data_IF_271257870345
#
_entry.id   IF_271257870345
#
_cell.length_a   1.000
_cell.length_b   1.000
_cell.length_c   1.000
_cell.angle_alpha   90.00
_cell.angle_beta   90.00
_cell.angle_gamma   90.00
#
_symmetry.space_group_name_H-M   'P 1'
#
loop_
_entity.id
_entity.type
_entity.pdbx_description
1 polymer ?
#
# COMPACT_ATOMS: atom_id res chain seq x y z
N UNK A 1 -26.59 11.91 18.29
CA UNK A 1 -26.40 12.35 17.11
C UNK A 1 -25.43 11.58 16.09
N UNK A 2 -24.84 10.80 16.44
CA UNK A 2 -23.98 9.98 15.32
C UNK A 2 -24.66 8.94 14.96
N UNK A 3 -25.57 8.38 15.14
CA UNK A 3 -26.70 7.80 14.99
C UNK A 3 -27.45 8.17 13.69
N UNK A 4 -27.65 8.97 14.00
CA UNK A 4 -28.84 10.57 13.23
C UNK A 4 -28.04 10.63 11.89
N UNK A 5 -26.78 11.05 12.01
CA UNK A 5 -25.58 11.24 10.97
C UNK A 5 -25.85 10.03 10.02
N UNK A 6 -25.59 8.87 10.48
CA UNK A 6 -25.62 7.38 10.09
C UNK A 6 -26.62 7.42 9.20
N UNK A 7 -27.98 7.46 10.24
CA UNK A 7 -29.63 7.02 9.33
C UNK A 7 -29.40 7.87 8.31
N UNK A 8 -29.74 9.52 8.59
CA UNK A 8 -30.14 10.17 7.69
C UNK A 8 -29.18 10.89 6.51
N UNK A 9 -28.08 10.56 6.84
CA UNK A 9 -26.65 10.91 5.31
C UNK A 9 -26.28 9.96 4.89
N UNK A 10 -25.73 8.75 5.81
CA UNK A 10 -24.68 7.97 5.28
C UNK A 10 -25.77 6.83 4.58
N UNK A 11 -26.86 6.27 4.79
CA UNK A 11 -27.97 5.52 4.79
C UNK A 11 -28.73 5.87 3.64
N UNK A 12 -29.76 7.32 4.09
CA UNK A 12 -30.79 7.67 3.17
C UNK A 12 -29.90 8.81 2.12
N UNK A 13 -29.12 9.07 2.58
CA UNK A 13 -28.36 10.38 1.02
C UNK A 13 -27.30 9.62 0.68
N UNK A 14 -26.18 9.57 1.26
CA UNK A 14 -24.99 8.71 0.64
C UNK A 14 -25.11 7.57 -0.16
N UNK A 15 -25.75 6.47 0.54
CA UNK A 15 -25.57 5.10 -0.15
C UNK A 15 -26.32 5.13 -1.43
N UNK A 16 -27.50 5.27 -1.50
CA UNK A 16 -28.24 5.63 -3.05
C UNK A 16 -27.14 6.31 -4.15
N UNK A 17 -26.53 7.30 -3.60
CA UNK A 17 -25.56 7.91 -4.53
C UNK A 17 -24.14 7.05 -4.98
N UNK A 18 -23.75 6.47 -3.68
CA UNK A 18 -22.46 5.71 -4.22
C UNK A 18 -22.80 4.12 -4.92
N UNK A 19 -24.33 3.94 -4.76
CA UNK A 19 -24.66 2.59 -5.26
C UNK A 19 -25.09 2.89 -7.09
N UNK A 20 -25.37 4.30 -7.68
CA UNK A 20 -25.48 5.23 -8.38
C UNK A 20 -24.77 4.31 -9.69
N UNK A 21 -25.36 4.82 -10.63
CA UNK A 21 -24.04 3.69 -11.83
C UNK A 21 -23.88 5.18 -13.02
N UNK A 22 -24.29 6.39 -12.49
CA UNK A 22 -23.83 7.68 -12.99
C UNK A 22 -22.20 7.87 -12.60
N UNK A 23 -21.44 8.43 -13.91
CA UNK A 23 -20.23 8.40 -12.98
C UNK A 23 -19.79 9.59 -12.21
N UNK A 24 -20.83 10.94 -12.59
CA UNK A 24 -20.65 12.07 -11.55
C UNK A 24 -21.06 12.14 -10.61
N UNK A 25 -22.18 11.51 -10.18
CA UNK A 25 -22.87 11.34 -9.19
C UNK A 25 -21.52 10.51 -7.89
N UNK A 26 -21.00 9.22 -8.66
CA UNK A 26 -20.68 8.71 -7.99
C UNK A 26 -19.12 9.17 -7.45
N UNK A 27 -18.36 9.98 -8.52
CA UNK A 27 -17.60 10.77 -8.15
C UNK A 27 -17.83 11.84 -6.87
N UNK A 28 -18.45 11.95 -7.52
CA UNK A 28 -18.97 13.59 -6.20
C UNK A 28 -19.33 13.18 -5.17
N UNK A 29 -20.09 12.01 -4.50
CA UNK A 29 -20.49 11.43 -3.57
C UNK A 29 -19.00 10.44 -3.10
N UNK A 30 -18.07 9.77 -3.89
CA UNK A 30 -16.98 9.27 -3.19
C UNK A 30 -15.80 10.43 -2.80
N UNK A 31 -15.83 11.18 -3.50
CA UNK A 31 -15.17 12.98 -3.21
C UNK A 31 -15.54 13.34 -1.87
N UNK A 32 -16.93 13.53 -1.42
CA UNK A 32 -17.80 13.91 -0.15
C UNK A 32 -17.36 12.81 0.49
N UNK A 33 -17.67 11.82 0.67
CA UNK A 33 -17.16 10.47 1.80
C UNK A 33 -15.55 10.79 1.67
N UNK A 34 -14.64 11.12 1.22
CA UNK A 34 -13.41 11.23 1.29
C UNK A 34 -13.26 12.61 1.99
N UNK A 35 -13.59 13.73 1.93
CA UNK A 35 -13.63 14.78 2.62
C UNK A 35 -14.24 14.49 3.87
N UNK A 36 -14.96 13.56 4.04
CA UNK A 36 -15.82 13.34 5.35
C UNK A 36 -14.98 12.54 6.41
N UNK A 37 -14.58 11.33 5.69
CA UNK A 37 -13.76 10.64 5.89
C UNK A 37 -12.19 11.78 7.01
N UNK A 38 -11.57 12.56 5.86
CA UNK A 38 -10.24 12.95 6.17
C UNK A 38 -10.59 14.05 7.50
N UNK A 39 -11.80 14.83 7.70
CA UNK A 39 -12.45 15.51 8.24
C UNK A 39 -12.82 15.15 9.74
N UNK A 40 -13.46 14.02 9.60
CA UNK A 40 -13.91 13.04 10.96
C UNK A 40 -12.86 13.01 12.36
N UNK A 41 -13.02 13.83 13.10
CA UNK A 41 -12.43 13.53 14.71
C UNK A 41 -12.99 13.07 15.98
N UNK A 42 -13.92 12.58 15.60
CA UNK A 42 -15.39 12.31 16.82
C UNK A 42 -15.48 10.97 16.38
N UNK A 43 -14.60 10.28 17.42
CA UNK A 43 -14.67 8.76 17.32
C UNK A 43 -15.42 7.55 17.35
N UNK A 44 -17.14 8.54 17.48
CA UNK A 44 -18.80 7.75 17.73
C UNK A 44 -18.84 8.27 16.39
N UNK A 45 -18.25 9.36 15.16
CA UNK A 45 -18.61 9.63 13.70
C UNK A 45 -18.02 8.75 12.82
N UNK A 46 -16.33 8.51 13.48
CA UNK A 46 -15.72 7.24 12.97
C UNK A 46 -16.50 6.36 12.78
N UNK A 47 -16.37 5.50 13.89
CA UNK A 47 -17.20 4.01 14.17
C UNK A 47 -18.62 4.44 13.35
N UNK A 48 -19.27 5.28 12.87
CA UNK A 48 -20.43 4.54 11.93
C UNK A 48 -19.79 5.20 10.37
N UNK A 49 -18.85 6.18 10.37
CA UNK A 49 -18.59 5.89 8.61
C UNK A 49 -17.57 4.52 8.94
N UNK A 50 -16.88 4.25 9.51
CA UNK A 50 -16.57 3.02 9.20
C UNK A 50 -17.21 1.70 9.06
N UNK A 51 -18.30 1.45 10.06
CA UNK A 51 -19.24 0.54 9.63
C UNK A 51 -20.21 0.92 8.43
N UNK A 52 -20.08 1.52 7.84
CA UNK A 52 -21.29 1.93 7.22
C UNK A 52 -20.23 1.47 5.84
N UNK A 53 -18.64 2.15 5.36
CA UNK A 53 -18.12 1.69 4.34
C UNK A 53 -17.56 0.21 4.50
N UNK A 54 -17.29 -0.42 5.52
CA UNK A 54 -16.45 -1.57 5.92
C UNK A 54 -17.32 -2.97 6.10
N UNK A 55 -18.14 -2.22 6.73
CA UNK A 55 -19.35 -3.73 7.46
C UNK A 55 -20.36 -3.75 6.54
N UNK A 56 -20.84 -2.78 5.85
CA UNK A 56 -22.08 -2.81 4.80
C UNK A 56 -21.31 -3.50 3.50
N UNK A 57 -21.22 -4.83 2.93
CA UNK A 57 -20.85 -5.58 2.47
C UNK A 57 -21.15 -5.03 0.82
N UNK A 58 -22.06 -4.35 0.01
CA UNK A 58 -22.22 -4.40 -1.28
C UNK A 58 -21.40 -2.99 -1.20
N UNK A 59 -20.85 -1.53 -0.16
CA UNK A 59 -19.86 -0.89 -0.39
C UNK A 59 -18.83 -0.85 -0.55
N UNK A 60 -18.32 -2.05 0.72
CA UNK A 60 -16.77 -1.99 0.89
C UNK A 60 -16.21 -2.89 -0.79
N UNK A 61 -17.11 -3.67 -1.20
CA UNK A 61 -16.64 -4.78 -2.64
C UNK A 61 -16.55 -3.22 -3.53
N UNK A 62 -17.65 -2.81 -3.89
CA UNK A 62 -17.86 -1.19 -4.34
C UNK A 62 -16.41 -0.47 -4.37
N UNK A 63 -16.62 0.09 -3.40
CA UNK A 63 -15.27 1.01 -3.14
C UNK A 63 -13.94 -0.15 -3.28
N UNK A 64 -13.39 -1.21 -3.43
CA UNK A 64 -12.60 -1.09 -3.75
C UNK A 64 -12.28 -1.78 -5.18
N UNK A 65 -13.62 -2.42 -5.68
CA UNK A 65 -13.91 -2.42 -7.01
C UNK A 65 -13.96 -0.99 -7.90
N UNK A 66 -13.99 0.24 -7.07
CA UNK A 66 -13.94 1.45 -8.23
C UNK A 66 -12.29 2.02 -8.09
N UNK A 67 -11.91 1.21 -6.72
CA UNK A 67 -10.43 1.68 -6.93
C UNK A 67 -9.19 1.02 -8.64
N UNK A 68 -9.93 -0.11 -9.16
CA UNK A 68 -9.40 -0.12 -10.52
C UNK A 68 -10.63 0.00 -11.77
N UNK A 69 -11.45 1.15 -11.12
CA UNK A 69 -12.53 1.55 -12.20
C UNK A 69 -11.39 1.89 -13.51
N UNK A 70 -12.24 2.32 -14.30
CA UNK A 70 -11.38 2.29 -16.36
C UNK A 70 -11.50 3.90 -16.17
N UNK A 71 -12.67 4.55 -15.26
CA UNK A 71 -12.65 6.06 -15.06
C UNK A 71 -11.16 6.38 -14.24
N UNK A 72 -9.82 6.84 -14.48
CA UNK A 72 -9.23 7.68 -13.76
C UNK A 72 -9.22 8.03 -12.54
N UNK A 73 -10.51 9.27 -12.68
CA UNK A 73 -11.18 10.16 -11.68
C UNK A 73 -11.70 9.11 -10.60
N UNK A 74 -12.63 8.10 -11.14
CA UNK A 74 -12.93 7.50 -9.53
C UNK A 74 -12.40 6.70 -9.72
N UNK A 75 -11.31 5.87 -9.60
CA UNK A 75 -9.80 5.18 -9.18
C UNK A 75 -9.29 5.91 -8.18
N UNK A 76 -8.75 7.49 -8.44
CA UNK A 76 -8.12 8.47 -7.83
C UNK A 76 -8.92 8.52 -6.50
N UNK A 77 -10.45 8.83 -6.67
CA UNK A 77 -11.31 9.14 -5.76
C UNK A 77 -11.53 7.92 -4.67
N UNK A 78 -11.19 6.95 -5.22
CA UNK A 78 -11.53 5.51 -4.43
C UNK A 78 -10.11 5.04 -3.48
N UNK A 79 -9.29 5.28 -4.39
CA UNK A 79 -8.12 5.00 -3.40
C UNK A 79 -7.76 6.36 -2.65
N UNK A 80 -7.87 7.26 -2.89
CA UNK A 80 -7.68 8.07 -1.80
C UNK A 80 -8.56 8.62 -0.28
N UNK A 81 -9.97 7.93 -0.72
CA UNK A 81 -10.84 7.41 -0.35
C UNK A 81 -9.93 6.11 1.13
N UNK A 82 -9.54 5.45 0.22
CA UNK A 82 -9.06 3.67 1.04
C UNK A 82 -7.67 4.92 1.49
N UNK A 83 -6.75 5.48 1.66
CA UNK A 83 -5.81 6.09 1.87
C UNK A 83 -6.41 7.39 2.97
N UNK A 84 -7.12 7.80 3.34
CA UNK A 84 -7.84 8.59 4.41
C UNK A 84 -8.30 7.67 5.25
N UNK A 85 -8.99 6.57 5.07
CA UNK A 85 -9.98 5.42 6.24
C UNK A 85 -8.02 5.37 6.86
N UNK A 86 -7.08 4.43 5.91
CA UNK A 86 -5.73 3.75 6.58
C UNK A 86 -4.76 5.11 7.52
N UNK A 87 -5.73 6.36 7.30
CA UNK A 87 -5.13 7.55 8.38
C UNK A 87 -6.11 7.73 9.93
N UNK A 88 -6.96 6.92 10.03
CA UNK A 88 -7.99 6.93 11.22
C UNK A 88 -7.60 6.05 11.94
N UNK A 89 -7.92 6.37 13.48
CA UNK A 89 -7.09 5.17 14.74
C UNK A 89 -8.35 4.32 15.11
N UNK A 90 -8.73 3.41 13.81
CA UNK A 90 -9.68 2.43 13.86
C UNK A 90 -9.18 1.19 13.35
N UNK A 91 -9.13 0.23 14.20
CA UNK A 91 -8.55 -1.16 13.69
C UNK A 91 -9.07 -1.57 12.71
N UNK A 92 -10.46 -2.24 12.81
CA UNK A 92 -11.13 -2.78 11.54
C UNK A 92 -10.97 -2.31 10.12
N UNK A 93 -10.59 -1.11 9.94
CA UNK A 93 -9.46 -0.76 8.73
C UNK A 93 -9.33 -1.67 7.81
N UNK A 94 -7.84 -1.92 9.19
CA UNK A 94 -6.98 -2.78 8.50
C UNK A 94 -7.17 -4.10 8.79
N UNK A 95 -8.19 -5.03 9.70
CA UNK A 95 -8.73 -6.06 9.47
C UNK A 95 -9.38 -7.07 8.75
N UNK A 96 -10.09 -5.67 8.21
CA UNK A 96 -11.57 -5.57 6.86
C UNK A 96 -10.38 -5.52 5.60
N UNK A 97 -9.64 -4.80 5.60
CA UNK A 97 -8.83 -4.33 4.12
C UNK A 97 -7.89 -5.63 3.98
N UNK A 98 -7.00 -5.66 5.24
CA UNK A 98 -6.08 -6.17 4.53
C UNK A 98 -5.61 -7.62 5.12
N UNK A 99 -6.06 -7.64 6.98
CA UNK A 99 -5.28 -8.60 8.06
C UNK A 99 -5.90 -10.07 8.07
N UNK A 100 -7.49 -9.54 7.89
CA UNK A 100 -8.30 -11.33 7.46
C UNK A 100 -7.74 -11.87 6.46
N UNK A 101 -7.47 -11.31 5.40
CA UNK A 101 -6.75 -12.26 4.41
C UNK A 101 -5.71 -12.90 5.22
N UNK A 102 -4.54 -12.39 5.40
CA UNK A 102 -3.28 -12.89 5.80
C UNK A 102 -2.97 -13.23 6.96
N UNK A 103 -4.32 -13.69 7.94
CA UNK A 103 -4.36 -14.38 9.36
C UNK A 103 -3.72 -15.91 8.68
N UNK A 104 -4.24 -16.54 7.97
CA UNK A 104 -4.05 -17.91 7.71
C UNK A 104 -2.45 -17.92 7.44
N UNK A 105 -1.85 -16.97 6.38
CA UNK A 105 -0.68 -17.18 6.15
C UNK A 105 -0.28 -18.52 4.98
N UNK A 106 -1.55 -18.82 4.23
CA UNK A 106 -1.97 -19.37 2.99
C UNK A 106 -1.09 -19.03 2.09
N UNK A 107 0.02 -17.72 2.12
CA UNK A 107 0.20 -17.36 0.69
C UNK A 107 1.63 -18.08 1.04
N UNK A 108 2.16 -18.45 1.60
CA UNK A 108 3.52 -19.64 2.08
C UNK A 108 3.35 -21.02 1.37
N UNK A 109 4.52 -21.34 0.69
CA UNK A 109 4.67 -22.76 0.50
C UNK A 109 4.58 -23.45 1.63
N UNK A 110 3.91 -25.10 1.17
CA UNK A 110 4.21 -25.82 1.90
C UNK A 110 5.98 -26.22 2.86
N UNK A 111 6.52 -26.29 1.94
CA UNK A 111 7.96 -26.52 1.80
C UNK A 111 8.78 -25.74 2.83
N UNK A 112 8.53 -24.81 3.31
CA UNK A 112 9.00 -22.87 3.87
C UNK A 112 8.67 -23.63 5.34
N UNK A 113 7.95 -24.40 5.69
CA UNK A 113 7.61 -24.87 7.06
C UNK A 113 8.66 -25.36 8.13
N UNK A 114 9.75 -25.80 7.60
CA UNK A 114 11.09 -27.10 7.96
C UNK A 114 12.33 -26.20 7.57
N UNK A 115 12.73 -24.88 7.09
CA UNK A 115 13.56 -24.80 6.56
C UNK A 115 14.30 -23.68 8.03
N UNK A 116 15.01 -24.53 9.07
CA UNK A 116 15.34 -23.56 10.15
C UNK A 116 15.83 -22.25 9.55
N UNK A 117 15.81 -21.24 10.65
CA UNK A 117 15.98 -19.72 10.12
C UNK A 117 17.52 -19.72 10.23
N UNK A 118 18.22 -19.59 8.92
CA UNK A 118 19.42 -18.76 8.65
C UNK A 118 18.53 -17.30 8.09
N UNK A 119 18.70 -16.75 9.59
CA UNK A 119 19.26 -14.96 9.99
C UNK A 119 20.38 -14.70 9.23
N UNK A 120 20.77 -15.10 7.75
CA UNK A 120 21.44 -14.27 7.34
C UNK A 120 21.53 -13.02 7.32
N UNK A 121 22.39 -12.31 7.82
CA UNK A 121 22.27 -11.02 8.61
C UNK A 121 21.96 -10.41 6.76
N UNK A 122 20.86 -10.59 6.81
CA UNK A 122 20.18 -9.63 5.07
C UNK A 122 20.03 -8.58 5.24
N UNK A 123 20.66 -7.00 4.58
CA UNK A 123 20.13 -5.99 4.96
C UNK A 123 18.83 -5.77 4.11
N UNK A 124 17.88 -6.47 4.42
CA UNK A 124 16.50 -6.26 4.13
C UNK A 124 16.25 -4.74 3.62
N UNK A 125 16.72 -3.83 3.81
CA UNK A 125 16.41 -2.12 3.57
C UNK A 125 17.16 -2.01 2.44
N UNK A 126 18.20 -2.64 1.69
CA UNK A 126 18.78 -2.69 0.69
C UNK A 126 18.46 -3.11 -0.46
N UNK A 127 17.16 -4.33 -0.50
CA UNK A 127 16.80 -4.83 -1.09
C UNK A 127 16.00 -4.68 -2.26
N UNK A 128 15.27 -3.63 -1.44
CA UNK A 128 14.27 -2.50 -2.63
C UNK A 128 15.09 -1.81 -3.11
N UNK A 129 16.51 -1.01 -2.69
CA UNK A 129 17.20 -0.21 -3.27
C UNK A 129 17.67 -1.29 -4.71
N UNK A 130 18.26 -2.61 -4.33
CA UNK A 130 18.64 -3.23 -5.43
C UNK A 130 17.70 -3.53 -6.63
N UNK A 131 16.85 -3.94 -6.18
CA UNK A 131 15.60 -3.69 -7.57
C UNK A 131 15.80 -2.64 -8.88
N UNK A 132 15.87 -1.84 -8.21
CA UNK A 132 16.32 -0.32 -9.57
C UNK A 132 17.24 -0.50 -9.87
N UNK A 133 17.26 -0.72 -11.41
CA UNK A 133 18.10 -1.22 -12.55
C UNK A 133 18.90 0.17 -12.78
N UNK A 134 20.40 0.21 -12.72
CA UNK A 134 21.17 1.25 -12.54
C UNK A 134 20.83 2.56 -13.82
N UNK A 135 20.65 1.74 -14.75
CA UNK A 135 20.06 2.43 -15.96
C UNK A 135 19.01 3.40 -15.55
N UNK A 136 18.04 3.49 -14.93
CA UNK A 136 16.78 4.12 -14.95
C UNK A 136 17.17 5.16 -13.58
N UNK A 137 18.33 4.48 -12.64
CA UNK A 137 18.64 5.62 -11.26
C UNK A 137 19.08 6.95 -12.02
N UNK A 138 18.21 7.72 -11.63
CA UNK A 138 18.45 9.68 -12.06
C UNK A 138 18.37 10.16 -11.01
N UNK A 139 17.62 10.07 -9.97
CA UNK A 139 17.23 11.10 -8.64
C UNK A 139 18.89 11.36 -9.06
N UNK A 140 19.77 10.56 -8.35
CA UNK A 140 21.03 11.15 -7.64
C UNK A 140 21.83 12.12 -8.63
N UNK A 141 21.32 12.15 -9.97
CA UNK A 141 21.61 13.29 -10.93
C UNK A 141 21.61 14.50 -10.67
N UNK A 142 20.19 14.91 -10.16
CA UNK A 142 19.93 15.83 -10.05
C UNK A 142 20.48 16.97 -8.37
N UNK A 143 20.91 16.33 -7.79
CA UNK A 143 21.34 16.88 -6.43
C UNK A 143 20.47 17.25 -5.86
N UNK A 144 19.10 17.08 -5.52
CA UNK A 144 18.27 17.21 -5.39
C UNK A 144 18.24 16.05 -3.94
N UNK A 145 18.17 16.45 -2.54
CA UNK A 145 17.75 15.79 -1.47
C UNK A 145 18.65 14.38 -1.38
N UNK A 146 19.45 14.04 -0.28
CA UNK A 146 20.35 12.90 0.36
C UNK A 146 19.05 11.75 0.06
N UNK A 147 19.30 10.50 0.43
CA UNK A 147 18.80 9.20 0.63
C UNK A 147 17.88 9.38 2.34
N UNK A 148 18.63 10.41 2.62
CA UNK A 148 18.16 10.70 4.40
C UNK A 148 17.18 11.58 4.22
N UNK A 149 16.09 12.11 3.01
CA UNK A 149 14.93 13.14 3.05
C UNK A 149 13.93 11.45 2.97
N UNK A 150 14.32 10.50 2.64
CA UNK A 150 13.42 9.40 2.57
C UNK A 150 13.73 8.74 3.75
N UNK A 151 14.13 8.71 4.82
CA UNK A 151 14.68 8.06 5.66
C UNK A 151 13.79 9.01 7.26
N UNK A 152 14.06 10.57 6.66
CA UNK A 152 13.36 11.45 7.72
C UNK A 152 11.38 11.24 7.35
N UNK A 153 11.59 11.35 6.35
CA UNK A 153 10.01 10.94 5.78
C UNK A 153 9.03 9.81 6.49
N UNK A 154 10.26 8.50 6.16
CA UNK A 154 9.94 7.62 6.83
C UNK A 154 9.33 7.29 8.41
N UNK A 155 10.48 8.21 9.19
CA UNK A 155 10.17 8.09 10.32
C UNK A 155 8.96 8.75 11.07
N UNK A 156 8.95 10.00 10.03
CA UNK A 156 7.74 10.61 10.13
C UNK A 156 6.34 9.72 9.70
N UNK A 157 6.02 9.24 8.96
CA UNK A 157 5.08 8.35 8.92
C UNK A 157 5.02 6.68 9.17
N UNK A 158 6.53 6.33 10.06
CA UNK A 158 6.06 5.09 11.06
C UNK A 158 5.77 5.71 12.58
N UNK A 159 7.03 6.73 13.31
CA UNK A 159 7.05 7.26 14.14
C UNK A 159 6.36 8.12 14.65
N UNK A 160 6.42 9.38 14.00
CA UNK A 160 5.47 10.60 14.77
C UNK A 160 4.52 10.88 14.46
N UNK A 161 3.84 10.60 13.41
CA UNK A 161 2.73 11.32 13.11
C UNK A 161 1.22 10.04 12.80
N UNK A 162 1.77 9.10 11.83
CA UNK A 162 0.53 7.80 11.43
C UNK A 162 0.68 6.74 11.62
N UNK A 163 1.37 5.83 11.28
CA UNK A 163 1.42 4.43 11.56
C UNK A 163 1.12 3.72 12.93
N UNK A 164 2.34 3.99 13.91
CA UNK A 164 2.67 3.49 15.24
C UNK A 164 2.19 4.55 16.06
N UNK A 165 1.01 5.48 15.97
CA UNK A 165 0.56 6.10 17.09
C UNK A 165 -0.69 6.14 17.16
N UNK A 166 -1.21 5.82 15.64
CA UNK A 166 -2.43 5.65 15.12
C UNK A 166 -2.73 3.84 16.44
N UNK A 167 -1.82 3.22 16.17
CA UNK A 167 -1.96 1.38 15.89
C UNK A 167 -1.44 0.67 17.96
N UNK A 168 -1.08 1.60 18.68
CA UNK A 168 -0.36 2.13 20.44
C UNK A 168 -1.49 1.09 20.66
N UNK A 169 -3.07 1.58 20.86
CA UNK A 169 -3.77 0.93 21.07
C UNK A 169 -4.28 -0.85 20.83
N UNK A 170 -4.20 -0.61 19.76
CA UNK A 170 -4.58 -2.17 18.65
C UNK A 170 -4.02 -3.40 19.22
N UNK A 171 -3.15 -3.56 20.22
CA UNK A 171 -3.03 -5.23 20.86
C UNK A 171 -2.60 -6.00 19.95
N UNK A 172 -1.59 -5.19 19.17
CA UNK A 172 -1.05 -6.63 17.98
C UNK A 172 -0.16 -7.39 18.27
N UNK A 173 -0.47 -8.65 17.50
CA UNK A 173 0.24 -10.25 18.23
C UNK A 173 1.70 -9.66 17.95
N UNK A 174 2.47 -9.91 19.09
CA UNK A 174 4.21 -9.98 18.86
C UNK A 174 4.48 -10.69 18.05
N UNK A 175 4.24 -11.94 17.82
CA UNK A 175 4.31 -12.61 16.88
C UNK A 175 3.59 -12.84 15.54
N UNK A 176 4.24 -13.30 14.27
CA UNK A 176 3.44 -13.90 13.34
C UNK A 176 2.73 -15.43 13.82
N UNK A 177 1.64 -15.18 13.38
CA UNK A 177 0.58 -16.84 13.64
C UNK A 177 1.54 -18.23 12.93
N UNK A 178 1.17 -18.98 13.75
CA UNK A 178 1.57 -20.48 12.82
C UNK A 178 1.09 -20.36 11.40
N UNK A 179 1.87 -20.88 10.21
CA UNK A 179 1.02 -21.53 9.18
C UNK A 179 0.05 -22.62 9.58
N UNK A 180 -1.08 -22.15 8.75
CA UNK A 180 -2.26 -23.36 8.84
C UNK A 180 -1.68 -24.41 7.96
N UNK A 181 -1.17 -25.34 8.73
CA UNK A 181 -1.12 -26.13 7.82
C UNK A 181 -2.56 -27.17 7.30
N UNK A 182 -3.93 -26.78 7.76
CA UNK A 182 -5.12 -27.26 7.36
C UNK A 182 -6.15 -26.55 6.46
N UNK A 183 -5.27 -26.32 5.41
CA UNK A 183 -6.02 -25.97 3.96
C UNK A 183 -5.49 -26.58 2.80
N UNK A 184 -5.78 -27.94 3.31
CA UNK A 184 -5.25 -28.50 1.61
C UNK A 184 -7.02 -28.47 0.90
N UNK A 185 -6.62 -27.29 0.10
CA UNK A 185 -7.20 -27.08 -1.39
C UNK A 185 -8.38 -25.79 -1.32
N UNK A 186 -7.57 -24.65 -0.37
CA UNK A 186 -7.92 -23.21 -0.51
C UNK A 186 -7.27 -22.47 -1.18
N UNK A 187 -7.21 -22.27 -2.08
CA UNK A 187 -6.34 -21.34 -2.95
C UNK A 187 -6.08 -20.04 -2.07
N UNK A 188 -4.70 -19.23 -1.76
CA UNK A 188 -4.83 -18.48 -1.06
C UNK A 188 -5.57 -17.13 -1.93
N UNK A 189 -6.05 -16.24 -1.34
CA UNK A 189 -6.80 -14.93 -1.25
C UNK A 189 -5.78 -14.04 -0.92
N UNK A 190 -4.93 -13.01 -1.35
CA UNK A 190 -4.40 -12.01 -1.14
C UNK A 190 -5.58 -10.50 -0.26
N UNK A 191 -6.97 -11.36 -0.69
CA UNK A 191 -8.43 -10.02 -0.73
C UNK A 191 -8.37 -8.74 -1.96
N UNK A 192 -9.14 -8.07 -1.93
CA UNK A 192 -9.56 -7.13 -3.09
C UNK A 192 -8.67 -6.22 -3.08
N UNK A 193 -8.80 -5.57 -1.88
CA UNK A 193 -7.52 -4.56 -2.22
C UNK A 193 -6.27 -4.54 -2.46
N UNK A 194 -5.25 -5.90 -1.60
CA UNK A 194 -4.24 -6.17 -2.33
C UNK A 194 -4.53 -6.53 -3.86
N UNK A 195 -5.34 -7.37 -4.05
CA UNK A 195 -5.16 -7.64 -5.64
C UNK A 195 -5.56 -6.42 -6.47
N UNK A 196 -6.44 -5.19 -6.55
CA UNK A 196 -6.50 -4.12 -7.21
C UNK A 196 -4.77 -3.53 -6.90
N UNK A 197 -4.23 -3.23 -5.65
CA UNK A 197 -3.37 -2.36 -5.97
C UNK A 197 -2.19 -3.13 -6.55
N UNK A 198 -1.38 -4.52 -6.39
CA UNK A 198 -1.08 -5.16 -7.30
C UNK A 198 -1.09 -5.41 -8.77
N UNK A 199 -2.64 -5.43 -9.15
CA UNK A 199 -2.94 -5.11 -10.27
C UNK A 199 -2.55 -3.83 -11.10
N UNK A 200 -2.61 -2.86 -10.36
CA UNK A 200 -2.28 -1.68 -10.65
C UNK A 200 -0.74 -1.64 -10.74
N UNK A 201 0.10 -2.05 -9.62
CA UNK A 201 1.70 -1.76 -9.46
C UNK A 201 2.04 -2.40 -10.55
N UNK A 202 1.59 -3.76 -10.75
CA UNK A 202 1.58 -4.11 -12.40
C UNK A 202 1.91 -3.81 -13.46
N UNK A 203 1.28 -2.23 -13.51
CA UNK A 203 0.66 -1.57 -14.70
C UNK A 203 1.29 -0.29 -14.83
N UNK A 204 2.33 -0.24 -13.64
CA UNK A 204 2.88 1.33 -13.51
C UNK A 204 3.50 2.04 -14.50
N UNK A 205 3.69 1.37 -15.25
CA UNK A 205 4.44 1.83 -16.50
C UNK A 205 3.79 2.59 -17.71
N UNK A 206 2.52 2.41 -17.60
CA UNK A 206 1.02 2.38 -18.39
C UNK A 206 -0.21 3.00 -17.88
N UNK A 207 -0.06 3.51 -16.56
CA UNK A 207 -0.89 4.12 -15.86
C UNK A 207 -0.33 6.17 -15.75
N UNK A 208 -1.44 6.85 -15.42
CA UNK A 208 -1.29 8.28 -15.15
C UNK A 208 -0.45 8.27 -13.90
N UNK A 209 0.54 9.46 -14.35
CA UNK A 209 1.25 9.66 -13.02
C UNK A 209 0.60 10.01 -11.81
N UNK A 210 -0.40 10.64 -11.65
CA UNK A 210 -1.08 11.08 -10.16
C UNK A 210 -1.44 9.69 -9.55
N UNK A 211 -2.08 8.72 -10.82
CA UNK A 211 -2.37 7.35 -9.93
C UNK A 211 -0.93 6.69 -9.67
N UNK A 212 -0.36 6.41 -10.16
CA UNK A 212 0.59 5.82 -9.60
C UNK A 212 0.88 6.40 -8.75
N UNK A 213 1.07 7.56 -8.30
CA UNK A 213 1.69 8.59 -6.53
C UNK A 213 0.64 8.33 -5.95
N UNK A 214 -0.95 8.25 -6.23
CA UNK A 214 -1.70 8.17 -5.09
C UNK A 214 -1.77 6.68 -4.99
N UNK A 215 -1.55 4.99 -5.44
CA UNK A 215 -1.12 3.74 -5.60
C UNK A 215 -0.11 3.20 -4.79
N UNK A 216 0.60 4.33 -4.87
CA UNK A 216 2.22 4.26 -3.61
C UNK A 216 1.84 5.01 -2.85
N UNK A 217 1.17 5.78 -2.65
CA UNK A 217 0.82 6.73 -1.22
C UNK A 217 0.99 5.06 -0.34
N UNK A 218 -0.43 4.95 -0.91
CA UNK A 218 -1.72 3.35 -0.60
C UNK A 218 -0.60 2.51 0.29
N UNK A 219 -0.04 2.11 -0.18
CA UNK A 219 1.30 1.13 -0.18
C UNK A 219 2.28 1.10 0.95
N UNK A 220 2.54 2.45 0.41
CA UNK A 220 3.38 3.07 1.34
C UNK A 220 3.01 2.93 3.10
N UNK A 221 1.98 3.89 3.07
CA UNK A 221 1.21 3.52 4.15
C UNK A 221 1.03 1.93 4.81
N UNK A 222 0.31 1.17 3.99
CA UNK A 222 -0.12 -0.19 4.24
C UNK A 222 1.36 -0.59 4.97
N UNK A 223 2.62 -0.24 4.21
CA UNK A 223 3.65 -1.10 4.49
C UNK A 223 4.33 -0.41 6.06
N UNK A 224 4.46 1.04 6.16
CA UNK A 224 4.64 1.60 7.92
C UNK A 224 3.91 1.33 8.88
N UNK A 225 2.69 0.59 8.92
CA UNK A 225 2.08 -0.56 10.00
C UNK A 225 3.05 -1.06 10.29
N UNK A 226 3.35 -1.19 12.07
CA UNK A 226 3.73 -2.11 12.62
C UNK A 226 3.00 -3.22 13.05
N UNK A 227 3.10 -4.32 12.06
CA UNK A 227 2.01 -5.65 12.11
C UNK A 227 3.03 -6.81 11.60
N UNK A 228 2.94 -7.61 12.30
CA UNK A 228 4.05 -8.85 11.90
C UNK A 228 3.45 -9.39 10.28
N UNK A 229 2.54 -9.48 10.06
CA UNK A 229 1.55 -10.09 8.40
C UNK A 229 2.11 -8.80 7.44
N UNK A 230 1.87 -7.64 8.35
CA UNK A 230 1.96 -6.94 7.15
C UNK A 230 4.04 -6.82 6.55
N UNK A 231 4.26 -6.80 7.46
CA UNK A 231 6.03 -6.70 7.59
C UNK A 231 6.44 -8.16 6.18
N UNK A 232 5.67 -9.42 6.97
CA UNK A 232 6.05 -10.75 6.02
C UNK A 232 5.49 -10.15 4.50
N UNK A 233 4.58 -10.03 4.44
CA UNK A 233 4.02 -9.79 2.92
C UNK A 233 4.25 -8.79 2.15
N UNK A 234 4.50 -7.40 2.61
CA UNK A 234 4.62 -6.45 2.29
C UNK A 234 6.46 -5.99 1.92
N UNK A 235 7.53 -6.56 2.60
CA UNK A 235 8.24 -6.02 3.22
C UNK A 235 9.49 -7.20 3.06
N UNK A 236 9.31 -8.41 3.22
CA UNK A 236 10.27 -10.06 3.45
C UNK A 236 10.44 -9.82 2.17
N UNK A 237 11.44 -9.88 1.59
CA UNK A 237 11.48 -10.19 0.05
C UNK A 237 11.95 -11.86 -0.07
N UNK A 238 12.09 -12.88 0.57
CA UNK A 238 12.85 -14.01 1.21
C UNK A 238 11.82 -14.59 1.41
N UNK A 239 10.29 -14.43 1.89
CA UNK A 239 9.05 -15.43 1.61
C UNK A 239 9.09 -16.24 0.51
N UNK A 240 8.98 -17.81 0.51
CA UNK A 240 8.58 -18.79 -0.40
C UNK A 240 7.32 -18.69 -0.30
N UNK A 241 6.81 -18.15 -1.43
CA UNK A 241 4.97 -18.17 -2.37
C UNK A 241 4.83 -19.24 -2.33
N UNK A 242 3.71 -19.68 -2.21
CA UNK A 242 3.08 -21.01 -2.38
C UNK A 242 2.61 -20.31 -4.07
N UNK A 243 1.90 -21.35 -4.99
CA UNK A 243 1.62 -21.09 -6.12
C UNK A 243 0.53 -20.16 -6.28
N UNK A 244 0.43 -19.57 -7.43
CA UNK A 244 -0.35 -18.45 -7.66
C UNK A 244 -0.29 -17.37 -6.60
N UNK A 245 0.74 -17.32 -5.94
CA UNK A 245 0.91 -15.73 -4.99
C UNK A 245 1.46 -15.53 -5.12
N UNK A 246 1.40 -14.56 -4.89
CA UNK A 246 2.39 -12.59 -4.65
C UNK A 246 2.22 -12.16 -3.67
N UNK A 247 3.63 -11.33 -4.04
CA UNK A 247 4.51 -10.37 -2.67
C UNK A 247 4.32 -9.36 -3.56
N UNK A 248 4.05 -7.79 -2.71
CA UNK A 248 4.36 -6.58 -3.21
C UNK A 248 6.02 -6.80 -3.88
N UNK A 249 7.16 -7.54 -3.30
CA UNK A 249 7.97 -7.80 -3.72
C UNK A 249 8.36 -8.41 -5.05
N UNK A 250 7.50 -9.81 -5.31
CA UNK A 250 7.75 -10.38 -6.35
C UNK A 250 6.69 -9.32 -7.44
N UNK A 251 6.14 -8.81 -7.28
CA UNK A 251 5.51 -7.92 -8.41
C UNK A 251 6.18 -6.73 -8.98
N UNK A 252 7.23 -6.41 -7.51
CA UNK A 252 8.42 -5.10 -8.00
C UNK A 252 9.13 -6.27 -9.23
N UNK A 253 9.94 -7.27 -8.85
CA UNK A 253 10.67 -7.29 -9.54
C UNK A 253 9.70 -7.77 -11.40
N UNK A 254 8.95 -8.36 -11.24
CA UNK A 254 7.94 -8.75 -12.39
C UNK A 254 8.01 -6.87 -13.47
N UNK A 255 7.52 -6.00 -13.01
CA UNK A 255 7.62 -4.69 -13.25
C UNK A 255 9.10 -4.49 -13.71
N UNK A 256 10.14 -4.85 -12.87
CA UNK A 256 11.37 -4.55 -12.94
C UNK A 256 12.25 -5.17 -14.64
N UNK A 257 11.05 -6.32 -14.79
CA UNK A 257 11.75 -7.32 -15.35
C UNK A 257 10.90 -6.20 -16.87
N UNK A 258 10.25 -6.34 -17.07
CA UNK A 258 9.07 -5.56 -17.79
C UNK A 258 9.62 -4.27 -18.12
N UNK A 259 10.11 -3.75 -17.14
CA UNK A 259 10.95 -2.34 -17.75
C UNK A 259 12.05 -2.06 -18.31
N UNK A 260 13.16 -3.28 -18.17
CA UNK A 260 14.53 -3.29 -18.35
C UNK A 260 14.00 -3.60 -20.20
N UNK A 261 12.85 -4.63 -20.38
CA UNK A 261 12.71 -5.00 -21.66
C UNK A 261 12.65 -3.57 -22.59
N UNK A 262 11.55 -2.61 -22.02
CA UNK A 262 10.92 -1.67 -22.56
C UNK A 262 11.91 -0.21 -22.74
N UNK A 263 12.78 -0.15 -22.26
CA UNK A 263 13.72 0.90 -21.68
C UNK A 263 14.82 0.42 -22.73
N UNK A 264 15.07 -0.48 -23.43
CA UNK A 264 16.05 -1.50 -24.56
C UNK A 264 15.82 0.08 -25.79
N UNK A 265 14.40 0.14 -25.96
CA UNK A 265 14.12 0.87 -27.40
C UNK A 265 14.26 2.38 -27.39
N UNK A 266 14.46 3.08 -26.05
CA UNK A 266 14.71 4.65 -25.82
C UNK A 266 16.50 4.45 -26.05
N UNK A 267 16.30 5.42 -26.86
CA UNK A 267 17.53 6.62 -27.02
C UNK A 267 17.86 7.70 -26.12
N UNK A 268 18.76 7.67 -25.76
CA UNK A 268 19.64 8.66 -24.96
C UNK A 268 18.47 8.88 -23.20
N UNK A 269 18.03 7.54 -23.16
CA UNK A 269 17.50 7.14 -22.04
C UNK A 269 17.66 8.18 -20.69
N UNK A 270 18.97 8.28 -19.95
CA UNK A 270 19.10 9.55 -19.25
C UNK A 270 18.94 10.94 -18.96
N UNK A 271 18.88 11.52 -20.02
CA UNK A 271 18.40 12.87 -20.46
C UNK A 271 16.90 13.22 -20.52
N UNK A 272 16.26 11.83 -21.21
CA UNK A 272 15.15 11.98 -21.31
C UNK A 272 14.60 12.02 -19.69
N UNK A 273 14.88 10.95 -19.39
CA UNK A 273 14.59 10.91 -17.78
C UNK A 273 14.61 11.84 -16.86
N UNK A 274 15.80 12.60 -16.98
CA UNK A 274 16.32 14.00 -16.55
C UNK A 274 15.38 14.74 -16.75
N UNK A 275 14.87 15.33 -18.17
CA UNK A 275 14.17 16.17 -18.72
C UNK A 275 12.63 16.01 -18.39
N UNK A 276 12.01 14.84 -17.90
CA UNK A 276 10.76 13.87 -17.28
C UNK A 276 11.03 14.43 -16.05
N UNK A 277 11.86 14.51 -15.36
CA UNK A 277 11.88 14.63 -13.66
C UNK A 277 11.91 16.48 -13.39
N UNK A 278 12.28 17.39 -14.26
CA UNK A 278 12.11 18.75 -14.45
C UNK A 278 10.90 19.04 -14.72
N UNK A 279 10.25 19.07 -15.89
CA UNK A 279 9.41 19.21 -16.18
C UNK A 279 7.77 18.36 -16.49
N UNK A 280 7.95 17.23 -15.60
CA UNK A 280 7.01 16.47 -15.64
C UNK A 280 6.18 16.54 -17.18
N UNK A 281 6.62 15.87 -18.04
CA UNK A 281 5.99 16.08 -19.90
C UNK A 281 5.22 14.95 -19.81
N UNK A 282 3.78 15.66 -19.98
CA UNK A 282 2.50 14.76 -20.17
C UNK A 282 2.52 13.17 -20.67
N UNK A 283 3.46 13.49 -21.91
CA UNK A 283 3.27 12.64 -22.92
C UNK A 283 4.33 11.38 -22.82
N UNK A 284 4.74 10.90 -21.77
CA UNK A 284 5.86 10.44 -21.21
C UNK A 284 5.31 9.36 -20.14
N UNK A 285 4.55 8.54 -20.29
CA UNK A 285 3.85 7.64 -19.44
C UNK A 285 4.70 6.83 -18.47
N UNK A 286 5.39 6.22 -19.37
CA UNK A 286 6.38 4.97 -19.33
C UNK A 286 7.41 5.79 -18.05
N UNK A 287 8.10 7.22 -18.55
CA UNK A 287 9.57 7.70 -18.18
C UNK A 287 8.58 8.44 -16.63
N UNK A 288 7.54 8.64 -16.53
CA UNK A 288 6.71 9.03 -15.60
C UNK A 288 6.78 7.76 -14.53
N UNK A 289 6.11 6.63 -15.18
CA UNK A 289 5.95 5.30 -14.24
C UNK A 289 7.31 4.66 -13.43
N UNK A 290 8.33 4.93 -14.74
CA UNK A 290 10.02 4.86 -13.92
C UNK A 290 10.28 5.22 -12.94
N UNK A 291 9.64 6.80 -13.07
CA UNK A 291 10.25 8.12 -11.99
C UNK A 291 9.61 7.47 -10.82
N UNK A 292 8.37 6.89 -10.54
CA UNK A 292 7.58 6.77 -9.44
C UNK A 292 7.91 5.61 -8.94
N UNK A 293 8.13 4.42 -9.77
CA UNK A 293 8.87 2.90 -9.24
C UNK A 293 10.14 3.26 -8.92
N UNK A 294 11.34 3.91 -9.17
CA UNK A 294 12.39 4.58 -8.45
C UNK A 294 12.44 4.89 -7.20
N UNK A 295 11.39 6.14 -7.17
CA UNK A 295 11.07 6.85 -5.67
C UNK A 295 10.50 6.22 -4.59
N UNK A 296 9.03 5.55 -5.26
CA UNK A 296 8.75 4.33 -4.41
C UNK A 296 9.96 3.12 -3.89
N UNK A 297 10.68 2.60 -4.59
CA UNK A 297 11.90 1.66 -4.03
C UNK A 297 11.94 2.30 -2.75
N UNK A 298 12.92 3.51 -3.24
CA UNK A 298 13.48 4.27 -2.00
C UNK A 298 12.80 4.34 -0.59
N UNK A 299 11.65 4.82 -0.78
CA UNK A 299 10.42 5.08 0.11
C UNK A 299 10.47 3.62 1.00
N UNK A 300 9.88 2.84 0.21
CA UNK A 300 9.95 1.02 0.73
C UNK A 300 11.12 0.88 1.99
N UNK A 301 12.53 1.21 1.13
CA UNK A 301 13.84 0.59 1.47
C UNK A 301 13.80 1.35 3.29
N UNK A 302 13.77 2.70 3.25
CA UNK A 302 13.14 3.50 3.87
C UNK A 302 12.63 3.22 5.51
N UNK A 303 11.34 2.92 5.20
CA UNK A 303 10.24 2.35 5.68
C UNK A 303 11.29 1.04 6.40
N UNK A 304 11.50 -0.02 6.02
CA UNK A 304 12.12 -1.14 6.39
C UNK A 304 13.21 -0.69 7.14
N UNK A 305 14.24 0.43 6.78
CA UNK A 305 15.39 0.86 7.87
C UNK A 305 14.55 1.12 9.05
N UNK A 306 14.06 2.30 8.88
CA UNK A 306 13.36 3.37 10.54
C UNK A 306 12.64 1.63 10.91
N UNK A 307 11.77 0.53 10.71
CA UNK A 307 11.05 -0.14 11.32
C UNK A 307 12.32 -1.18 11.77
N UNK A 308 13.51 -1.64 11.08
CA UNK A 308 14.48 -2.43 11.54
C UNK A 308 15.50 -1.32 13.29
N UNK A 309 15.81 -0.06 12.96
CA UNK A 309 16.01 0.51 13.88
C UNK A 309 14.84 0.42 15.26
N UNK A 310 13.82 0.32 15.37
CA UNK A 310 12.88 0.52 16.18
C UNK A 310 12.29 -0.31 16.81
N UNK A 311 12.71 -2.04 16.30
CA UNK A 311 12.80 -3.38 16.82
C UNK A 311 13.87 -3.42 17.79
N UNK A 312 15.40 -2.87 17.19
CA UNK A 312 16.22 -2.82 18.15
C UNK A 312 17.12 -1.98 19.15
N UNK A 313 16.13 -1.00 18.95
CA UNK A 313 16.14 -0.09 20.78
C UNK A 313 16.34 -0.65 21.92
N UNK A 314 16.99 -0.25 22.65
CA UNK A 314 17.11 -0.59 24.19
C UNK A 314 15.69 -0.92 24.76
N UNK A 315 15.14 -0.20 24.12
CA UNK A 315 13.49 0.21 25.00
C UNK A 315 12.43 -0.81 24.95
N UNK A 316 12.58 -1.74 23.82
CA UNK A 316 12.05 -2.76 23.31
C UNK A 316 12.60 -4.15 23.97
N UNK A 317 13.93 -4.21 24.43
CA UNK A 317 14.43 -5.64 25.08
C UNK A 317 14.13 -5.29 26.62
N UNK A 318 13.62 -3.99 27.43
CA UNK A 318 12.75 -3.84 28.53
C UNK A 318 11.60 -4.32 28.42
N UNK A 319 10.98 -4.25 27.88
CA UNK A 319 9.43 -4.43 27.37
C UNK A 319 8.64 -5.98 27.05
N UNK A 320 10.32 -6.70 26.72
CA UNK A 320 9.80 -8.36 26.23
C UNK A 320 10.12 -9.35 27.27
#
# INVERSE_FOLDING_TARGET
LSQCVHQLWLVDVLQPQLLNTCEQVVLVSTSVLCAAVRLVQSSSLLDQLVHFLLRTHPLTHLLLQRCDHISDQISMASLSLVEELLQKPHRDILEVLVLSYLRGRAYLSPSAAGVDDRHTESNEDSDFLCLVPVQVRSAQLLQEGGYESYVHDAHTLVRVTDCQSLSQSWDWPPSLPPSSSSGEGEEFSEGHLFKVLFDRLGRILEQPYELNLQLTAVLSRLSAFNHPLLHEYLLNPYIHLSHCSRSLFSVLIRVMGDLMQRIQQISSLTDRLLNTRRRLLEYLTLLRGVIVLEEFCKELAAIVFVKLQTSSSPESLMMS
#
